data_IF_907071505840
#
_entry.id   IF_907071505840
#
_cell.length_a   1.000
_cell.length_b   1.000
_cell.length_c   1.000
_cell.angle_alpha   90.00
_cell.angle_beta   90.00
_cell.angle_gamma   90.00
#
_symmetry.space_group_name_H-M   'P 1'
#
loop_
_entity.id
_entity.type
_entity.pdbx_description
1 polymer ?
#
# COMPACT_ATOMS: atom_id res chain seq x y z
N UNK A 1 -7.95 25.18 -28.79
CA UNK A 1 -8.11 23.76 -29.53
C UNK A 1 -9.08 22.75 -28.70
N UNK A 2 -10.14 22.40 -29.41
CA UNK A 2 -11.04 21.60 -29.06
C UNK A 2 -11.51 20.27 -29.77
N UNK A 3 -11.15 21.53 -31.46
CA UNK A 3 -11.86 20.50 -32.67
C UNK A 3 -11.78 19.12 -32.25
N UNK A 4 -10.40 18.43 -32.19
CA UNK A 4 -10.37 17.17 -32.23
C UNK A 4 -11.20 15.96 -30.84
N UNK A 5 -11.22 16.69 -30.17
CA UNK A 5 -12.14 16.09 -29.00
C UNK A 5 -13.79 16.38 -29.14
N UNK A 6 -14.34 17.63 -29.95
CA UNK A 6 -15.76 17.46 -30.54
C UNK A 6 -16.01 16.39 -31.51
N UNK A 7 -14.70 16.07 -32.83
CA UNK A 7 -14.84 15.38 -33.58
C UNK A 7 -15.26 13.68 -32.86
N UNK A 8 -14.11 13.44 -31.95
CA UNK A 8 -14.10 12.53 -31.12
C UNK A 8 -15.42 11.74 -30.48
N UNK A 9 -15.77 12.80 -29.17
CA UNK A 9 -17.16 12.83 -28.30
C UNK A 9 -18.15 12.69 -30.15
N UNK A 10 -18.34 13.34 -30.66
CA UNK A 10 -19.65 13.28 -32.05
C UNK A 10 -19.46 11.89 -32.52
N UNK A 11 -18.06 11.14 -32.73
CA UNK A 11 -18.61 9.49 -33.43
C UNK A 11 -18.29 9.19 -32.45
N UNK A 12 -18.07 9.07 -31.33
CA UNK A 12 -17.68 7.82 -29.81
C UNK A 12 -19.72 7.89 -29.68
N UNK A 13 -20.24 8.95 -29.28
CA UNK A 13 -21.56 8.80 -29.07
C UNK A 13 -22.63 9.09 -30.80
N UNK A 14 -22.13 9.00 -31.16
CA UNK A 14 -23.19 8.99 -32.38
C UNK A 14 -24.43 8.02 -32.81
N UNK A 15 -25.58 8.05 -33.22
CA UNK A 15 -26.61 7.36 -33.10
C UNK A 15 -26.17 6.85 -34.88
N UNK A 16 -25.41 6.12 -34.86
CA UNK A 16 -25.02 5.24 -36.18
C UNK A 16 -26.35 4.21 -37.09
N UNK A 17 -26.61 4.22 -37.59
CA UNK A 17 -27.89 2.93 -38.00
C UNK A 17 -27.27 1.51 -37.98
N UNK A 18 -26.34 1.20 -37.98
CA UNK A 18 -25.69 -0.13 -36.95
C UNK A 18 -25.68 -0.17 -35.61
N UNK A 19 -26.41 -0.33 -34.64
CA UNK A 19 -26.39 -0.54 -33.18
C UNK A 19 -25.32 -1.35 -32.81
N UNK A 20 -25.13 -2.33 -33.64
CA UNK A 20 -23.95 -3.11 -33.37
C UNK A 20 -22.21 -2.43 -32.74
N UNK A 21 -21.98 -1.67 -33.94
CA UNK A 21 -21.00 -0.50 -33.75
C UNK A 21 -20.93 -0.27 -32.26
N UNK A 22 -21.96 0.52 -31.71
CA UNK A 22 -21.73 1.03 -30.28
C UNK A 22 -21.78 0.44 -29.55
N UNK A 23 -22.35 -1.08 -29.46
CA UNK A 23 -22.47 -2.09 -28.30
C UNK A 23 -21.04 -2.45 -28.25
N UNK A 24 -20.10 -2.87 -29.53
CA UNK A 24 -18.76 -3.36 -29.28
C UNK A 24 -18.09 -1.93 -28.48
N UNK A 25 -17.98 -0.89 -29.03
CA UNK A 25 -17.61 0.20 -28.12
C UNK A 25 -17.64 0.49 -26.88
N UNK A 26 -18.42 0.03 -26.68
CA UNK A 26 -19.28 0.22 -24.89
C UNK A 26 -18.87 -0.95 -24.43
N UNK A 27 -18.77 -2.17 -25.02
CA UNK A 27 -17.96 -3.28 -24.66
C UNK A 27 -16.31 -2.96 -24.24
N UNK A 28 -15.88 -2.63 -25.55
CA UNK A 28 -14.20 -2.08 -25.54
C UNK A 28 -14.03 -1.27 -24.14
N UNK A 29 -14.78 -0.46 -24.26
CA UNK A 29 -14.55 0.90 -23.23
C UNK A 29 -14.68 0.02 -21.96
N UNK A 30 -15.88 -0.56 -21.42
CA UNK A 30 -15.88 -1.39 -19.92
C UNK A 30 -14.76 -2.37 -19.66
N UNK A 31 -14.56 -3.24 -21.01
CA UNK A 31 -13.13 -3.95 -20.38
C UNK A 31 -12.51 -3.78 -20.06
N UNK A 32 -11.35 -2.30 -20.94
CA UNK A 32 -10.72 -1.26 -20.17
C UNK A 32 -10.74 -0.79 -19.02
N UNK A 33 -11.67 -0.49 -18.49
CA UNK A 33 -12.20 0.36 -17.40
C UNK A 33 -12.23 -0.17 -16.52
N UNK A 34 -12.38 -1.72 -16.09
CA UNK A 34 -12.78 -2.64 -15.42
C UNK A 34 -11.17 -3.29 -14.86
N UNK A 35 -10.67 -3.48 -16.20
CA UNK A 35 -8.78 -4.09 -15.77
C UNK A 35 -8.17 -3.23 -15.22
N UNK A 36 -8.26 -1.75 -15.94
CA UNK A 36 -7.18 -0.65 -15.13
C UNK A 36 -7.89 -0.42 -13.75
N UNK A 37 -9.52 -0.48 -13.34
CA UNK A 37 -9.98 -0.27 -11.97
C UNK A 37 -9.57 -1.07 -10.97
N UNK A 38 -9.43 -2.34 -11.14
CA UNK A 38 -8.72 -3.53 -11.01
C UNK A 38 -7.27 -3.55 -10.41
N UNK A 39 -6.51 -3.31 -11.62
CA UNK A 39 -5.16 -3.27 -11.24
C UNK A 39 -4.87 -1.93 -10.07
N UNK A 40 -5.63 -0.90 -10.03
CA UNK A 40 -5.27 0.04 -9.39
C UNK A 40 -5.87 -0.07 -7.76
N UNK A 41 -6.93 -0.72 -7.73
CA UNK A 41 -6.94 -1.21 -6.36
C UNK A 41 -6.37 -2.30 -5.47
N UNK A 42 -6.20 -3.23 -6.72
CA UNK A 42 -5.07 -3.90 -6.51
C UNK A 42 -3.30 -3.38 -5.43
N UNK A 43 -3.11 -2.75 -6.08
CA UNK A 43 -2.15 -1.41 -5.80
C UNK A 43 -2.24 -0.89 -4.92
N UNK A 44 -3.31 -0.18 -4.90
CA UNK A 44 -3.77 0.68 -3.53
C UNK A 44 -3.76 -0.38 -2.05
N UNK A 45 -4.40 -1.36 -2.26
CA UNK A 45 -4.19 -2.21 -0.82
C UNK A 45 -3.07 -2.47 -0.86
N UNK A 46 -2.18 -3.00 -1.59
CA UNK A 46 -0.75 -3.10 -1.35
C UNK A 46 -0.24 -2.30 -0.67
N UNK A 47 -0.09 -1.32 -1.12
CA UNK A 47 0.00 0.35 -0.35
C UNK A 47 -0.20 0.39 1.10
N UNK A 48 -1.80 -0.06 0.96
CA UNK A 48 -1.94 0.49 2.39
C UNK A 48 -0.99 -0.76 3.33
N UNK A 49 -1.35 -2.20 2.78
CA UNK A 49 -1.34 -3.40 3.54
C UNK A 49 0.73 -3.64 4.17
N UNK A 50 1.29 -2.91 3.03
CA UNK A 50 2.60 -2.81 3.24
C UNK A 50 3.17 -2.35 5.08
N UNK A 51 2.74 -1.00 5.22
CA UNK A 51 2.52 -0.20 6.21
C UNK A 51 2.17 -1.27 7.42
N UNK A 52 1.08 -1.92 7.49
CA UNK A 52 0.72 -2.91 8.25
C UNK A 52 1.07 -3.98 8.81
N UNK A 53 1.74 -4.69 7.54
CA UNK A 53 2.70 -5.96 7.36
C UNK A 53 4.16 -5.55 8.20
N UNK A 54 4.95 -4.67 7.33
CA UNK A 54 6.01 -3.75 8.46
C UNK A 54 6.05 -3.56 9.49
N UNK A 55 4.98 -2.69 10.27
CA UNK A 55 4.65 -2.68 11.48
C UNK A 55 4.46 -3.97 12.44
N UNK A 56 4.01 -5.23 11.73
CA UNK A 56 3.86 -6.48 12.15
C UNK A 56 5.48 -7.08 12.70
N UNK A 57 6.07 -6.68 11.63
CA UNK A 57 7.38 -7.27 11.27
C UNK A 57 8.26 -6.63 12.77
N UNK A 58 8.25 -5.06 12.59
CA UNK A 58 9.04 -4.55 13.60
C UNK A 58 8.71 -4.63 14.82
N UNK A 59 7.28 -5.04 15.40
CA UNK A 59 7.63 -5.55 16.55
C UNK A 59 7.80 -6.48 16.93
N UNK A 60 8.85 -7.57 16.26
CA UNK A 60 9.22 -8.60 16.68
C UNK A 60 10.76 -8.62 16.43
N UNK A 61 11.06 -7.62 14.99
CA UNK A 61 12.25 -7.81 14.27
C UNK A 61 13.18 -6.81 14.38
N UNK A 62 13.48 -5.99 16.21
CA UNK A 62 13.87 -4.55 16.04
C UNK A 62 15.47 -5.07 15.68
N UNK A 63 16.37 -3.72 14.93
CA UNK A 63 17.63 -3.72 14.76
C UNK A 63 18.37 -4.50 15.86
N UNK A 64 18.53 -4.29 17.09
CA UNK A 64 18.68 -4.40 18.62
C UNK A 64 18.23 -5.33 19.38
N UNK A 65 17.91 -6.82 19.54
CA UNK A 65 17.69 -7.04 20.65
C UNK A 65 18.31 -7.64 21.59
N UNK A 66 17.67 -7.54 23.31
CA UNK A 66 18.32 -8.33 23.90
C UNK A 66 17.46 -9.51 24.80
N UNK A 67 17.67 -10.52 24.89
CA UNK A 67 17.41 -11.52 24.72
C UNK A 67 18.30 -12.18 26.13
N UNK A 68 17.42 -13.09 27.15
CA UNK A 68 18.40 -14.11 28.04
C UNK A 68 18.80 -15.38 27.36
N UNK A 69 19.99 -15.54 27.22
CA UNK A 69 20.73 -16.60 27.19
C UNK A 69 19.97 -17.49 27.66
N UNK A 70 20.06 -17.83 28.89
CA UNK A 70 18.99 -18.57 29.28
C UNK A 70 17.98 -18.33 30.56
N UNK A 71 16.71 -18.93 30.93
CA UNK A 71 15.33 -18.31 31.58
C UNK A 71 14.39 -17.97 30.77
N UNK A 72 13.54 -17.23 31.53
CA UNK A 72 12.42 -16.74 30.93
C UNK A 72 12.18 -15.36 31.05
N UNK A 73 12.34 -14.75 32.06
CA UNK A 73 12.22 -12.92 32.29
C UNK A 73 13.78 -12.35 32.98
N UNK A 74 14.41 -11.99 32.68
CA UNK A 74 15.14 -10.66 33.36
C UNK A 74 14.66 -9.49 34.02
N UNK A 75 15.44 -8.86 35.05
CA UNK A 75 15.17 -7.91 35.75
C UNK A 75 15.26 -6.71 35.29
N UNK A 76 14.45 -5.72 34.91
CA UNK A 76 14.56 -4.64 34.00
C UNK A 76 15.54 -3.42 34.40
N UNK A 77 15.66 -3.53 35.61
CA UNK A 77 16.93 -2.92 36.29
C UNK A 77 18.26 -2.99 36.06
N UNK A 78 18.35 -3.96 35.67
CA UNK A 78 19.68 -4.39 35.01
C UNK A 78 20.31 -3.69 33.74
N UNK A 79 19.12 -3.25 33.08
CA UNK A 79 19.36 -2.51 31.95
C UNK A 79 19.04 -1.11 32.13
N UNK A 80 20.06 0.02 31.83
CA UNK A 80 20.19 1.17 32.14
C UNK A 80 19.21 1.58 31.05
N UNK A 81 17.67 1.66 31.08
CA UNK A 81 17.41 2.63 30.19
C UNK A 81 17.49 3.57 29.58
N UNK A 82 17.83 4.65 30.30
CA UNK A 82 17.93 6.23 30.42
C UNK A 82 19.30 6.32 29.81
N UNK A 83 20.39 5.42 30.02
CA UNK A 83 21.79 5.44 29.63
C UNK A 83 21.72 4.63 27.90
N UNK A 84 20.27 4.00 27.44
CA UNK A 84 20.61 3.73 25.81
C UNK A 84 20.04 4.62 25.24
N UNK A 85 19.12 5.46 25.77
CA UNK A 85 18.58 6.39 25.03
C UNK A 85 18.74 7.83 25.14
N UNK A 86 20.02 7.92 25.84
CA UNK A 86 21.06 8.98 25.96
C UNK A 86 22.43 8.72 24.52
N UNK A 87 22.63 7.82 23.79
CA UNK A 87 23.00 7.58 22.92
C UNK A 87 22.98 8.25 21.80
N UNK A 88 23.40 8.72 20.71
CA UNK A 88 23.06 9.43 19.49
C UNK A 88 22.97 8.13 18.24
N UNK A 89 21.50 8.07 17.92
CA UNK A 89 21.18 6.70 16.92
C UNK A 89 20.34 6.35 17.75
N UNK A 90 19.82 5.95 18.86
CA UNK A 90 19.01 5.41 19.25
C UNK A 90 17.74 6.12 19.01
N UNK A 91 16.63 5.61 18.56
CA UNK A 91 15.58 6.08 18.11
C UNK A 91 14.05 5.93 19.14
N UNK A 92 13.96 4.60 19.94
CA UNK A 92 12.81 3.80 20.23
C UNK A 92 13.33 3.08 21.13
N UNK A 93 13.50 2.76 22.31
CA UNK A 93 13.37 1.63 23.19
C UNK A 93 12.02 0.99 23.80
N UNK A 94 11.74 0.13 23.62
CA UNK A 94 11.12 -1.01 24.26
C UNK A 94 11.19 -2.38 24.79
N UNK A 95 10.21 -2.44 26.08
CA UNK A 95 10.23 -3.95 27.02
C UNK A 95 9.55 -4.55 26.93
N UNK A 96 9.62 -5.54 26.53
CA UNK A 96 8.72 -6.65 26.46
C UNK A 96 8.49 -7.89 27.22
N UNK A 97 7.70 -8.25 27.95
CA UNK A 97 7.58 -9.11 29.40
C UNK A 97 7.47 -10.01 28.97
#
# INVERSE_FOLDING_TARGET
MRFPFYIAKRYLVSKKSHKIINVISLISVAGIWVSTAAMVIVLSAFNGFEGVVEGVYTATDTDLKVELKEGKSFDSTLVAQEAIEAIDGVSHTSFVI
#
